data_IF_390444259311
#
_entry.id   IF_390444259311
#
_cell.length_a   1.000
_cell.length_b   1.000
_cell.length_c   1.000
_cell.angle_alpha   90.00
_cell.angle_beta   90.00
_cell.angle_gamma   90.00
#
_symmetry.space_group_name_H-M   'P 1'
#
loop_
_entity.id
_entity.type
_entity.pdbx_description
1 polymer ?
#
# COMPACT_ATOMS: atom_id res chain seq x y z
N UNK A 1 26.01 -30.19 -8.96
CA UNK A 1 26.30 -29.56 -9.39
C UNK A 1 26.61 -28.13 -8.93
N UNK A 2 27.46 -27.13 -8.39
CA UNK A 2 26.59 -25.96 -8.23
C UNK A 2 26.50 -25.31 -8.52
N UNK A 3 25.74 -23.97 -8.47
CA UNK A 3 25.27 -22.82 -8.84
C UNK A 3 25.93 -22.22 -9.86
N UNK A 4 27.45 -21.98 -9.59
CA UNK A 4 28.29 -21.53 -11.11
C UNK A 4 28.12 -22.50 -12.20
N UNK A 5 28.18 -23.39 -11.88
CA UNK A 5 28.21 -24.80 -13.15
C UNK A 5 27.05 -24.78 -13.90
N UNK A 6 25.83 -24.37 -12.61
CA UNK A 6 24.30 -23.97 -13.26
C UNK A 6 24.14 -22.91 -14.39
N UNK A 7 24.70 -21.93 -13.61
CA UNK A 7 24.99 -20.57 -14.71
C UNK A 7 25.88 -20.56 -16.03
N UNK A 8 26.96 -21.10 -15.64
CA UNK A 8 27.72 -21.63 -17.05
C UNK A 8 27.02 -22.93 -18.17
N UNK A 9 26.42 -23.69 -17.08
CA UNK A 9 25.88 -24.55 -18.07
C UNK A 9 25.04 -23.78 -18.88
N UNK A 10 23.99 -22.93 -18.55
CA UNK A 10 23.03 -22.09 -19.53
C UNK A 10 23.21 -21.06 -19.85
N UNK A 11 24.25 -20.34 -19.64
CA UNK A 11 24.62 -18.68 -19.55
C UNK A 11 25.63 -18.45 -20.33
N UNK A 12 26.93 -19.91 -20.35
CA UNK A 12 28.09 -19.92 -21.56
C UNK A 12 28.96 -19.14 -19.96
N UNK A 13 30.14 -19.06 -20.55
CA UNK A 13 31.46 -18.58 -19.80
C UNK A 13 31.06 -17.47 -19.43
N UNK A 14 31.31 -17.22 -17.92
CA UNK A 14 31.26 -16.14 -17.21
C UNK A 14 32.66 -15.12 -17.63
N UNK A 15 31.93 -13.79 -18.90
CA UNK A 15 32.48 -12.38 -19.40
C UNK A 15 32.85 -11.52 -18.35
N UNK A 16 32.24 -11.59 -17.35
CA UNK A 16 32.66 -10.28 -16.30
C UNK A 16 31.97 -10.48 -14.96
N UNK A 17 32.67 -9.83 -14.14
CA UNK A 17 32.34 -10.04 -12.37
C UNK A 17 32.65 -8.68 -12.24
N UNK A 18 31.95 -8.08 -10.98
CA UNK A 18 31.80 -7.06 -10.65
C UNK A 18 31.98 -7.03 -8.71
N UNK A 19 33.06 -6.54 -8.13
CA UNK A 19 32.87 -6.45 -6.92
C UNK A 19 32.60 -5.15 -6.50
N UNK A 20 31.36 -5.31 -5.59
CA UNK A 20 31.17 -4.07 -5.07
C UNK A 20 31.13 -3.75 -3.12
N UNK A 21 32.07 -3.21 -3.02
CA UNK A 21 32.16 -2.81 -1.42
C UNK A 21 31.22 -3.58 -0.56
N UNK A 22 29.96 -2.81 -0.73
CA UNK A 22 28.61 -3.26 0.27
C UNK A 22 28.85 -4.83 0.15
N UNK A 23 28.61 -5.58 -0.64
CA UNK A 23 28.04 -6.56 -1.44
C UNK A 23 29.28 -7.29 -1.03
N UNK A 24 30.35 -7.36 -1.40
CA UNK A 24 31.68 -7.74 -1.17
C UNK A 24 31.85 -8.63 0.37
N UNK A 25 31.67 -7.48 1.26
CA UNK A 25 31.47 -7.86 2.64
C UNK A 25 30.76 -9.25 3.27
N UNK A 26 29.78 -9.68 2.23
CA UNK A 26 28.48 -10.53 2.46
C UNK A 26 29.03 -11.67 1.27
N UNK A 27 30.26 -11.48 0.28
CA UNK A 27 30.37 -12.72 -0.45
C UNK A 27 29.50 -12.48 -1.77
N UNK A 28 28.80 -11.29 -2.00
CA UNK A 28 27.97 -11.39 -2.79
C UNK A 28 28.65 -10.40 -3.87
N UNK A 29 28.65 -11.24 -5.25
CA UNK A 29 29.10 -10.64 -6.66
C UNK A 29 27.98 -10.31 -7.51
N UNK A 30 28.01 -9.43 -8.22
CA UNK A 30 27.53 -9.41 -9.79
C UNK A 30 28.27 -10.20 -11.11
N UNK A 31 27.58 -10.86 -11.73
CA UNK A 31 28.14 -11.75 -12.91
C UNK A 31 27.86 -11.51 -14.19
N UNK A 32 28.53 -11.37 -15.46
CA UNK A 32 28.28 -11.06 -16.78
C UNK A 32 28.47 -12.15 -17.25
N UNK A 33 27.35 -12.15 -18.58
CA UNK A 33 27.48 -13.15 -19.40
C UNK A 33 27.24 -12.52 -20.57
N UNK A 34 27.70 -12.91 -22.00
CA UNK A 34 27.38 -12.44 -23.38
C UNK A 34 27.04 -13.68 -23.98
N UNK A 35 25.81 -13.51 -25.33
CA UNK A 35 24.90 -14.31 -25.85
C UNK A 35 23.99 -15.16 -24.93
N UNK A 36 23.27 -15.06 -23.75
CA UNK A 36 22.50 -15.07 -23.16
C UNK A 36 21.62 -14.58 -22.78
N UNK A 37 20.12 -14.88 -22.78
CA UNK A 37 20.10 -16.74 -23.65
C UNK A 37 20.14 -16.60 -25.14
N UNK A 38 20.35 -15.59 -25.46
CA UNK A 38 20.33 -15.50 -27.45
C UNK A 38 21.40 -15.08 -27.74
N UNK A 39 21.78 -14.73 -28.87
CA UNK A 39 23.12 -14.04 -29.35
C UNK A 39 22.82 -12.22 -29.39
N UNK A 40 24.01 -11.92 -29.20
CA UNK A 40 23.56 -10.09 -28.64
C UNK A 40 23.26 -9.93 -27.21
N UNK A 41 22.30 -10.82 -26.65
CA UNK A 41 22.39 -10.43 -25.40
C UNK A 41 23.41 -10.38 -24.19
N UNK A 42 23.10 -9.19 -23.37
CA UNK A 42 24.08 -9.48 -22.05
C UNK A 42 22.80 -9.66 -20.73
N UNK A 43 23.39 -10.49 -20.33
CA UNK A 43 22.62 -10.97 -18.75
C UNK A 43 23.80 -10.56 -17.94
N UNK A 44 23.17 -10.25 -16.85
CA UNK A 44 23.41 -9.33 -15.08
C UNK A 44 22.60 -10.34 -14.74
N UNK A 45 23.55 -10.74 -13.78
CA UNK A 45 22.87 -11.62 -12.72
C UNK A 45 23.98 -11.98 -10.98
N UNK A 46 23.14 -11.56 -9.90
CA UNK A 46 23.55 -11.66 -8.51
C UNK A 46 24.23 -13.46 -8.31
N UNK A 47 25.21 -13.22 -7.89
CA UNK A 47 26.15 -14.83 -7.26
C UNK A 47 26.45 -14.67 -5.70
N UNK A 48 25.73 -15.07 -4.89
CA UNK A 48 26.23 -14.72 -3.62
C UNK A 48 24.76 -14.94 -2.76
N UNK A 49 24.02 -14.16 -3.41
CA UNK A 49 22.68 -13.89 -2.57
C UNK A 49 21.98 -15.50 -1.77
N UNK A 50 22.04 -15.94 -2.82
CA UNK A 50 21.88 -17.50 -2.65
C UNK A 50 21.87 -18.42 -1.29
N UNK A 51 23.33 -17.45 -0.57
CA UNK A 51 23.53 -17.66 0.66
C UNK A 51 22.52 -17.19 2.08
N UNK A 52 21.98 -16.15 1.90
CA UNK A 52 21.07 -15.54 2.35
C UNK A 52 19.92 -15.75 2.49
N UNK A 53 19.21 -16.57 3.36
CA UNK A 53 17.79 -16.75 3.32
C UNK A 53 16.61 -15.61 3.05
N UNK A 54 15.73 -15.70 2.01
CA UNK A 54 14.98 -14.86 2.14
C UNK A 54 13.25 -15.41 2.64
N UNK A 55 12.96 -14.36 2.81
CA UNK A 55 10.96 -14.89 3.06
C UNK A 55 10.31 -13.93 2.32
N UNK A 56 9.53 -14.58 1.76
CA UNK A 56 8.05 -14.51 1.57
C UNK A 56 6.96 -13.66 2.47
N UNK A 57 5.87 -13.50 2.22
CA UNK A 57 5.29 -12.91 2.67
C UNK A 57 4.43 -13.33 3.72
N UNK A 58 4.56 -14.94 3.24
CA UNK A 58 3.68 -16.23 3.88
C UNK A 58 4.38 -16.49 4.80
N UNK A 59 6.00 -16.31 4.98
CA UNK A 59 6.59 -16.81 6.08
C UNK A 59 7.60 -17.58 5.82
N UNK A 60 7.25 -17.99 4.09
CA UNK A 60 8.00 -19.26 3.56
C UNK A 60 9.33 -18.67 3.00
N UNK A 61 10.00 -19.49 3.51
CA UNK A 61 11.96 -19.29 2.77
C UNK A 61 12.24 -19.72 1.95
N UNK A 62 12.84 -19.10 1.12
CA UNK A 62 13.48 -19.64 -0.13
C UNK A 62 14.94 -18.67 -0.68
N UNK A 63 15.60 -18.79 -1.31
CA UNK A 63 16.84 -18.59 -1.80
C UNK A 63 16.89 -18.47 -3.35
N UNK A 64 17.18 -17.00 -3.64
CA UNK A 64 16.96 -16.34 -4.93
C UNK A 64 18.59 -15.79 -5.00
N UNK A 65 18.47 -15.73 -6.56
CA UNK A 65 19.39 -14.90 -7.11
C UNK A 65 18.61 -13.67 -8.25
N UNK A 66 19.26 -12.60 -8.38
CA UNK A 66 18.82 -11.50 -8.96
C UNK A 66 18.90 -11.56 -10.55
N UNK A 67 18.76 -11.39 -11.54
CA UNK A 67 18.76 -11.49 -12.91
C UNK A 67 18.20 -10.34 -14.24
N UNK A 68 19.17 -9.84 -15.06
CA UNK A 68 18.32 -9.26 -15.87
C UNK A 68 18.98 -9.32 -17.33
N UNK A 69 18.03 -9.31 -18.38
CA UNK A 69 19.01 -9.53 -19.64
C UNK A 69 18.47 -8.81 -20.51
N UNK A 70 19.37 -8.33 -21.80
CA UNK A 70 19.06 -7.28 -22.53
C UNK A 70 19.61 -7.02 -23.72
N UNK A 71 19.47 -6.70 -24.94
CA UNK A 71 19.77 -6.95 -26.18
C UNK A 71 20.69 -5.85 -26.56
N UNK A 72 20.56 -4.43 -25.33
CA UNK A 72 21.17 -3.47 -25.95
C UNK A 72 22.58 -2.80 -25.03
N UNK A 73 23.74 -3.02 -26.29
CA UNK A 73 24.99 -3.00 -25.02
C UNK A 73 25.41 -1.55 -24.70
N UNK A 74 24.53 -0.53 -25.03
CA UNK A 74 24.68 0.38 -24.77
C UNK A 74 23.47 1.01 -23.08
N UNK A 75 23.26 -0.40 -22.84
CA UNK A 75 22.25 -0.15 -21.78
C UNK A 75 23.19 -1.13 -20.15
N UNK A 76 24.41 -0.96 -20.13
CA UNK A 76 25.31 -2.46 -19.32
C UNK A 76 25.24 -1.76 -18.07
N UNK A 77 25.79 -0.27 -18.20
CA UNK A 77 25.87 0.45 -16.87
C UNK A 77 24.49 0.42 -15.92
N UNK A 78 23.42 0.57 -17.05
CA UNK A 78 21.69 0.80 -16.34
C UNK A 78 21.46 -0.65 -15.64
N UNK A 79 22.06 -2.03 -16.37
CA UNK A 79 21.58 -2.99 -15.82
C UNK A 79 22.66 -3.08 -14.48
N UNK A 80 23.83 -2.77 -14.42
CA UNK A 80 25.13 -2.95 -13.22
C UNK A 80 23.84 -2.39 -11.97
N UNK A 81 23.18 -1.29 -12.31
CA UNK A 81 22.97 -0.55 -11.64
C UNK A 81 21.79 -1.24 -10.79
N UNK A 82 21.21 -1.36 -11.47
CA UNK A 82 19.66 -2.70 -11.40
C UNK A 82 19.96 -3.56 -10.64
N UNK A 83 21.08 -4.29 -10.85
CA UNK A 83 20.88 -5.87 -10.65
C UNK A 83 21.65 -5.48 -8.96
N UNK A 84 22.77 -4.23 -9.14
CA UNK A 84 23.08 -3.67 -7.68
C UNK A 84 22.02 -3.18 -6.62
N UNK A 85 21.20 -2.76 -7.30
CA UNK A 85 20.24 -2.09 -5.94
C UNK A 85 19.35 -3.13 -5.83
N UNK A 86 18.54 -4.13 -7.07
CA UNK A 86 17.50 -5.13 -6.17
C UNK A 86 18.63 -6.02 -5.23
N UNK A 87 19.56 -6.81 -5.87
CA UNK A 87 20.74 -7.78 -5.03
C UNK A 87 20.59 -7.08 -3.61
N UNK A 88 21.29 -5.96 -3.11
CA UNK A 88 21.30 -4.65 -2.18
C UNK A 88 20.25 -4.68 -1.10
N UNK A 89 19.15 -4.59 -1.73
CA UNK A 89 17.13 -4.40 -1.16
C UNK A 89 17.27 -5.53 -0.95
N UNK A 90 17.61 -6.89 -1.77
CA UNK A 90 16.77 -7.97 -1.06
C UNK A 90 17.62 -8.59 0.22
N UNK A 91 18.83 -8.46 -0.15
CA UNK A 91 20.03 -8.74 1.14
C UNK A 91 20.00 -7.74 2.18
N UNK A 92 19.70 -6.85 2.26
CA UNK A 92 19.57 -5.47 3.37
C UNK A 92 18.08 -6.22 4.16
N UNK A 93 17.41 -6.56 3.33
CA UNK A 93 16.00 -6.37 4.33
C UNK A 93 15.22 -8.11 4.41
N UNK A 94 15.71 -9.10 3.53
CA UNK A 94 15.78 -10.11 3.88
C UNK A 94 14.27 -10.63 3.12
N UNK A 95 13.72 -10.10 2.41
CA UNK A 95 12.88 -10.35 1.57
C UNK A 95 13.24 -10.59 -0.27
N UNK A 96 11.85 -11.86 -0.25
CA UNK A 96 12.00 -12.30 -1.56
C UNK A 96 11.12 -11.75 -2.50
N UNK A 97 11.83 -11.52 -3.51
CA UNK A 97 10.96 -10.93 -4.47
C UNK A 97 9.47 -12.11 -5.07
N UNK A 98 8.63 -12.12 -5.33
CA UNK A 98 7.21 -12.54 -5.71
C UNK A 98 7.21 -12.07 -7.30
N UNK A 99 7.24 -13.63 -8.12
CA UNK A 99 6.51 -13.76 -9.37
C UNK A 99 5.05 -13.03 -9.76
N UNK A 100 5.40 -12.17 -10.43
CA UNK A 100 4.21 -11.20 -10.83
C UNK A 100 4.01 -9.78 -10.35
N UNK A 101 4.80 -9.92 -9.46
CA UNK A 101 4.86 -8.27 -8.69
C UNK A 101 5.95 -7.20 -9.56
N UNK A 102 5.63 -6.17 -9.65
CA UNK A 102 6.38 -5.12 -10.37
C UNK A 102 6.67 -3.98 -9.51
N UNK A 103 8.21 -3.45 -9.48
CA UNK A 103 8.84 -2.43 -8.92
C UNK A 103 8.83 -1.42 -9.72
N UNK A 104 8.24 0.04 -9.04
CA UNK A 104 9.06 1.12 -10.00
C UNK A 104 10.16 1.31 -10.37
N UNK A 105 10.30 2.23 -11.89
CA UNK A 105 11.43 2.03 -12.49
C UNK A 105 12.38 3.26 -11.94
N UNK A 106 13.26 2.63 -11.21
CA UNK A 106 14.24 3.52 -10.31
C UNK A 106 14.73 4.85 -11.28
N UNK A 107 14.85 6.43 -11.17
CA UNK A 107 14.58 7.40 -11.66
C UNK A 107 16.11 7.38 -12.18
N UNK A 108 16.27 7.76 -13.36
CA UNK A 108 17.68 7.82 -14.64
C UNK A 108 17.40 6.48 -14.62
N UNK A 109 17.32 5.82 -14.36
CA UNK A 109 17.88 4.52 -15.16
C UNK A 109 16.91 3.74 -16.38
N UNK A 110 17.50 3.33 -17.26
CA UNK A 110 16.90 2.85 -18.68
C UNK A 110 15.68 4.12 -19.03
N UNK A 111 15.73 5.91 -18.82
CA UNK A 111 14.86 6.93 -19.05
C UNK A 111 14.90 7.11 -20.13
N UNK A 112 16.06 6.30 -21.09
CA UNK A 112 16.11 6.91 -22.41
C UNK A 112 14.67 5.63 -23.46
N UNK A 113 14.48 4.90 -22.64
CA UNK A 113 13.82 3.66 -23.57
C UNK A 113 12.26 4.09 -22.74
N UNK A 114 11.80 4.95 -21.62
CA UNK A 114 10.15 5.05 -21.67
C UNK A 114 9.65 3.89 -20.78
N UNK A 115 10.62 3.18 -20.10
CA UNK A 115 10.24 1.98 -19.13
C UNK A 115 9.77 2.87 -17.73
N UNK A 116 8.56 2.35 -17.15
CA UNK A 116 8.23 3.18 -15.84
C UNK A 116 8.35 1.59 -14.36
N UNK A 117 8.26 0.36 -15.06
CA UNK A 117 8.00 -0.30 -13.76
C UNK A 117 9.21 -1.74 -14.15
N UNK A 118 9.85 -2.55 -13.41
CA UNK A 118 10.23 -3.83 -13.62
C UNK A 118 9.64 -4.89 -12.73
N UNK A 119 8.87 -6.02 -13.67
CA UNK A 119 8.53 -7.24 -13.80
C UNK A 119 8.81 -7.84 -13.24
N UNK A 120 8.40 -8.99 -12.48
CA UNK A 120 8.98 -9.62 -11.41
C UNK A 120 8.58 -11.02 -11.95
N UNK A 121 9.37 -12.33 -12.79
CA UNK A 121 9.02 -13.18 -13.80
C UNK A 121 10.32 -14.41 -13.58
N UNK A 122 9.79 -15.63 -14.00
CA UNK A 122 11.11 -16.49 -14.36
C UNK A 122 11.54 -16.30 -15.58
N UNK A 123 12.99 -16.82 -15.66
CA UNK A 123 13.68 -16.53 -16.47
C UNK A 123 13.25 -17.57 -18.08
N UNK A 124 11.95 -17.44 -18.86
CA UNK A 124 11.24 -18.08 -19.28
C UNK A 124 12.05 -18.45 -20.76
N UNK A 125 12.73 -17.58 -20.84
CA UNK A 125 13.65 -17.13 -22.43
C UNK A 125 14.74 -18.20 -22.33
N UNK A 126 15.41 -18.52 -21.08
CA UNK A 126 16.27 -19.95 -20.94
C UNK A 126 15.22 -21.09 -21.04
N UNK A 127 16.39 -21.94 -21.29
CA UNK A 127 15.61 -23.42 -20.74
C UNK A 127 15.45 -23.58 -19.36
N UNK A 128 13.71 -24.69 -19.29
CA UNK A 128 12.96 -24.92 -18.19
C UNK A 128 14.32 -25.67 -17.39
N UNK A 129 15.33 -26.19 -17.04
CA UNK A 129 16.08 -26.43 -16.12
C UNK A 129 16.78 -25.38 -15.42
N UNK A 130 16.90 -24.18 -16.42
CA UNK A 130 17.64 -23.01 -15.64
C UNK A 130 16.99 -22.65 -14.72
N UNK A 131 15.85 -22.33 -15.09
CA UNK A 131 14.64 -21.73 -13.66
C UNK A 131 14.57 -22.04 -12.40
N UNK A 132 15.04 -23.69 -11.63
CA UNK A 132 15.27 -23.87 -10.83
C UNK A 132 16.23 -24.82 -11.00
N UNK A 133 17.34 -24.16 -9.71
CA UNK A 133 18.88 -25.11 -9.24
C UNK A 133 18.37 -25.82 -8.00
N UNK A 134 18.62 -26.84 -8.32
CA UNK A 134 18.92 -27.90 -7.15
C UNK A 134 19.91 -27.98 -6.56
N UNK A 135 20.26 -27.40 -5.29
CA UNK A 135 21.43 -27.14 -4.98
C UNK A 135 22.38 -28.59 -3.93
N UNK A 136 23.79 -28.60 -4.49
CA UNK A 136 24.17 -29.33 -3.80
C UNK A 136 24.99 -29.09 -2.27
N UNK A 137 24.77 -30.33 -1.53
CA UNK A 137 24.76 -29.70 -0.15
C UNK A 137 26.62 -29.89 -0.07
N UNK A 138 27.49 -30.24 -0.50
CA UNK A 138 28.57 -30.62 -0.73
C UNK A 138 29.65 -29.13 -1.22
N UNK A 139 28.33 -28.25 -1.33
CA UNK A 139 28.81 -27.07 -1.53
C UNK A 139 28.65 -25.70 -0.56
N UNK A 140 27.60 -26.26 0.21
CA UNK A 140 27.28 -25.67 1.08
C UNK A 140 26.13 -24.91 0.69
N UNK A 141 25.65 -25.16 -0.67
CA UNK A 141 24.23 -24.67 -1.11
C UNK A 141 22.68 -24.95 -0.43
N UNK A 142 21.86 -23.92 -0.62
CA UNK A 142 20.47 -24.26 -0.08
C UNK A 142 19.91 -25.32 -1.44
N UNK A 143 18.77 -25.89 -0.82
CA UNK A 143 18.59 -26.89 -1.67
C UNK A 143 17.35 -26.62 -2.71
N UNK A 144 17.26 -25.82 -2.91
CA UNK A 144 16.60 -25.15 -4.06
C UNK A 144 17.04 -23.11 -4.39
N UNK A 145 17.20 -23.35 -5.18
CA UNK A 145 17.63 -21.54 -5.57
C UNK A 145 16.94 -21.49 -6.98
N UNK A 146 16.19 -20.04 -6.92
CA UNK A 146 15.22 -19.66 -7.51
C UNK A 146 16.23 -18.18 -8.66
N UNK A 147 16.19 -18.28 -9.95
CA UNK A 147 16.54 -17.38 -10.23
C UNK A 147 15.75 -16.42 -10.62
N UNK A 148 15.50 -15.37 -9.99
CA UNK A 148 14.65 -14.39 -10.74
C UNK A 148 14.86 -13.42 -11.59
N UNK A 149 14.05 -13.06 -12.66
CA UNK A 149 14.28 -12.41 -14.15
C UNK A 149 13.17 -11.08 -13.70
N UNK A 150 13.98 -9.76 -14.03
CA UNK A 150 13.41 -8.77 -13.69
C UNK A 150 12.95 -7.47 -15.12
N UNK A 151 12.09 -7.56 -15.71
CA UNK A 151 11.75 -7.47 -17.21
C UNK A 151 11.23 -5.92 -17.26
N UNK A 152 11.98 -4.77 -18.20
CA UNK A 152 11.13 -3.88 -18.30
C UNK A 152 10.35 -3.78 -18.46
N UNK A 153 9.11 -3.16 -18.07
CA UNK A 153 7.42 -3.19 -18.56
C UNK A 153 7.36 -1.20 -18.44
N UNK A 154 6.31 -0.88 -19.36
CA UNK A 154 6.04 0.06 -19.80
C UNK A 154 4.69 0.38 -18.98
N UNK A 155 4.19 1.80 -18.75
CA UNK A 155 3.10 2.42 -18.33
C UNK A 155 1.67 1.59 -18.72
N UNK A 156 1.67 1.71 -19.80
CA UNK A 156 0.16 0.88 -20.79
C UNK A 156 0.58 -0.57 -20.37
N UNK A 157 1.67 -1.53 -20.15
CA UNK A 157 1.71 -3.04 -19.22
C UNK A 157 1.21 -2.93 -17.80
N UNK A 158 1.80 -1.90 -17.19
CA UNK A 158 1.78 -1.59 -15.60
C UNK A 158 -0.17 -1.99 -16.00
N UNK A 159 -0.51 -0.87 -16.48
CA UNK A 159 -2.10 -0.32 -16.94
C UNK A 159 -2.78 -1.84 -16.79
N UNK A 160 -2.42 -2.38 -18.18
CA UNK A 160 -2.79 -4.09 -18.71
C UNK A 160 -3.04 -4.46 -16.97
N UNK A 161 -2.07 -4.84 -16.36
CA UNK A 161 -1.47 -5.57 -15.43
C UNK A 161 -2.92 -5.34 -14.83
N UNK A 162 -2.90 -4.06 -14.12
CA UNK A 162 -4.07 -3.07 -13.09
C UNK A 162 -5.57 -3.58 -13.32
N UNK A 163 -5.97 -3.52 -14.71
CA UNK A 163 -6.87 -3.84 -15.28
C UNK A 163 -7.52 -5.07 -15.66
N UNK A 164 -6.87 -6.19 -15.77
CA UNK A 164 -6.55 -7.73 -16.41
C UNK A 164 -6.21 -8.65 -15.41
N UNK A 165 -5.26 -8.22 -14.38
CA UNK A 165 -4.44 -9.18 -13.73
C UNK A 165 -3.29 -9.58 -14.40
N UNK A 166 -2.68 -10.49 -13.54
CA UNK A 166 -1.30 -10.55 -13.65
C UNK A 166 -0.67 -11.88 -14.48
N UNK A 167 -1.95 -13.05 -14.24
CA UNK A 167 -1.93 -14.39 -15.14
C UNK A 167 -2.39 -14.05 -16.46
N UNK A 168 -2.89 -12.53 -16.92
CA UNK A 168 -3.06 -12.25 -18.30
C UNK A 168 -2.42 -11.85 -18.82
N UNK A 169 -1.38 -11.01 -17.67
CA UNK A 169 -0.31 -10.41 -18.27
C UNK A 169 0.88 -11.39 -18.60
N UNK A 170 1.20 -12.50 -17.69
CA UNK A 170 1.73 -13.70 -18.14
C UNK A 170 1.73 -14.31 -19.38
N UNK A 171 0.68 -15.07 -19.61
CA UNK A 171 0.26 -15.48 -20.66
C UNK A 171 1.05 -14.74 -21.85
N UNK A 172 0.68 -13.52 -21.80
CA UNK A 172 1.47 -12.54 -23.44
C UNK A 172 2.72 -12.74 -23.23
N UNK A 173 3.46 -12.29 -21.87
CA UNK A 173 4.80 -12.15 -21.96
C UNK A 173 4.99 -13.63 -22.61
N UNK A 174 4.89 -14.67 -22.18
CA UNK A 174 5.31 -15.86 -22.99
C UNK A 174 4.84 -15.98 -23.96
N UNK A 175 4.39 -15.02 -25.30
CA UNK A 175 3.97 -15.51 -26.48
C UNK A 175 5.00 -14.05 -26.98
N UNK A 176 6.00 -13.15 -26.59
CA UNK A 176 6.82 -12.27 -27.07
C UNK A 176 7.93 -12.60 -27.74
N UNK A 177 7.98 -14.00 -28.23
CA UNK A 177 9.83 -14.45 -29.35
C UNK A 177 10.71 -13.58 -28.75
N UNK A 178 11.52 -13.39 -27.55
CA UNK A 178 12.76 -12.88 -27.49
C UNK A 178 12.34 -10.89 -27.31
N UNK A 179 11.13 -10.90 -27.76
CA UNK A 179 11.08 -9.47 -27.45
C UNK A 179 11.15 -8.32 -26.31
N UNK A 180 10.94 -9.13 -25.21
CA UNK A 180 11.41 -8.54 -23.72
C UNK A 180 12.81 -8.20 -23.59
N UNK A 181 13.49 -8.68 -24.38
CA UNK A 181 15.14 -8.34 -24.09
C UNK A 181 15.57 -7.12 -24.72
N UNK A 182 14.67 -6.48 -25.90
CA UNK A 182 14.93 -5.29 -26.92
C UNK A 182 14.31 -4.43 -26.04
N UNK A 183 15.00 -3.73 -25.45
CA UNK A 183 14.65 -2.37 -24.65
C UNK A 183 14.34 -0.79 -26.01
N UNK A 184 14.39 -1.30 -27.09
CA UNK A 184 13.53 -0.52 -28.21
C UNK A 184 12.42 -1.11 -28.46
N UNK A 185 11.76 -2.15 -28.41
CA UNK A 185 10.42 -2.70 -27.98
C UNK A 185 9.42 -1.81 -28.01
N UNK A 186 8.15 -1.84 -28.77
CA UNK A 186 7.06 -1.22 -28.33
C UNK A 186 6.43 -1.62 -27.06
N UNK A 187 5.34 -1.22 -26.21
CA UNK A 187 4.89 -1.82 -25.91
C UNK A 187 3.83 -3.24 -26.04
N UNK A 188 3.38 -4.09 -25.55
CA UNK A 188 2.98 -5.67 -26.10
C UNK A 188 1.41 -5.38 -26.26
N UNK A 189 1.18 -3.68 -25.26
CA UNK A 189 -0.64 -3.51 -25.11
C UNK A 189 -0.60 -1.67 -25.37
N UNK A 190 -1.67 -2.02 -26.10
CA UNK A 190 -1.92 -0.24 -26.56
C UNK A 190 -2.40 0.52 -24.95
N UNK A 191 -2.50 2.23 -25.75
CA UNK A 191 -2.73 3.22 -24.51
C UNK A 191 -4.37 2.62 -24.36
N UNK A 192 -5.16 2.08 -24.75
CA UNK A 192 -6.43 1.76 -24.08
C UNK A 192 -6.54 1.12 -22.57
N UNK A 193 -5.29 0.73 -22.10
CA UNK A 193 -5.34 0.21 -21.02
C UNK A 193 -4.97 1.49 -20.21
N UNK A 194 -4.28 2.30 -20.24
CA UNK A 194 -3.96 3.69 -19.94
C UNK A 194 -5.58 4.46 -19.64
N UNK A 195 -6.15 4.40 -20.90
CA UNK A 195 -7.45 5.26 -20.78
C UNK A 195 -8.47 4.56 -19.76
N UNK A 196 -8.41 2.90 -19.77
CA UNK A 196 -9.33 2.58 -19.01
C UNK A 196 -9.17 2.81 -17.36
N UNK A 197 -7.52 2.85 -17.16
CA UNK A 197 -7.08 3.17 -15.93
C UNK A 197 -7.45 4.37 -15.26
N UNK A 198 -7.11 5.39 -16.04
CA UNK A 198 -7.48 7.14 -16.02
C UNK A 198 -9.02 6.96 -15.79
N UNK A 199 -9.85 6.31 -16.40
CA UNK A 199 -11.22 5.94 -15.91
C UNK A 199 -11.78 5.59 -14.84
N UNK A 200 -10.76 5.06 -13.95
CA UNK A 200 -10.76 5.08 -12.57
C UNK A 200 -10.68 5.96 -11.46
N UNK A 201 -11.07 5.98 -10.03
CA UNK A 201 -11.09 6.80 -9.17
C UNK A 201 -9.84 7.13 -8.69
N UNK A 202 -9.06 8.05 -8.92
CA UNK A 202 -7.40 7.83 -8.62
C UNK A 202 -7.34 8.25 -6.93
N UNK A 203 -6.84 7.45 -6.24
CA UNK A 203 -6.24 7.77 -4.96
C UNK A 203 -4.91 7.94 -4.71
N UNK A 204 -4.75 9.44 -3.80
CA UNK A 204 -3.55 9.36 -3.33
C UNK A 204 -3.21 8.86 -2.31
N UNK A 205 -2.21 7.91 -1.84
CA UNK A 205 -2.66 7.89 -0.88
C UNK A 205 -0.67 7.80 0.14
N UNK A 206 -1.04 8.13 1.38
CA UNK A 206 0.23 8.96 2.36
C UNK A 206 0.43 7.56 3.51
N UNK A 207 1.12 6.73 3.51
CA UNK A 207 1.73 6.27 4.68
C UNK A 207 1.59 7.04 6.06
N UNK A 208 1.56 7.43 6.83
CA UNK A 208 1.36 8.33 8.08
C UNK A 208 2.78 7.69 8.92
N UNK A 209 3.58 8.89 9.78
CA UNK A 209 4.32 8.06 10.86
C UNK A 209 3.20 8.46 11.83
N UNK A 210 3.19 7.23 12.88
CA UNK A 210 2.58 6.91 13.51
C UNK A 210 3.07 8.15 15.27
N UNK A 211 2.87 9.54 15.13
CA UNK A 211 4.11 10.48 16.37
C UNK A 211 2.23 10.97 16.87
N UNK A 212 2.57 11.71 18.12
CA UNK A 212 1.80 12.16 18.29
C UNK A 212 0.82 13.84 17.06
N UNK A 213 1.85 14.35 17.00
CA UNK A 213 1.41 15.14 15.41
C UNK A 213 0.53 14.41 14.81
N UNK A 214 0.27 13.32 14.34
CA UNK A 214 -0.60 12.55 13.66
C UNK A 214 -2.04 12.94 14.19
N UNK A 215 -2.40 12.61 15.67
CA UNK A 215 -3.49 12.76 16.01
C UNK A 215 -3.67 14.22 16.24
N UNK A 216 -3.13 15.39 16.76
CA UNK A 216 -3.14 16.78 17.38
C UNK A 216 -3.29 17.21 15.64
N UNK A 217 -2.47 17.40 15.11
CA UNK A 217 -2.23 18.27 13.88
C UNK A 217 -2.75 17.48 12.71
N UNK A 218 -2.77 16.62 12.37
CA UNK A 218 -3.33 16.46 11.09
C UNK A 218 -4.79 15.32 11.35
N UNK A 219 -4.96 15.03 11.85
CA UNK A 219 -6.20 14.36 12.23
C UNK A 219 -7.22 15.34 12.93
N UNK A 220 -6.46 15.81 14.15
CA UNK A 220 -7.19 17.04 15.06
C UNK A 220 -8.59 16.06 15.67
N UNK A 221 -8.56 14.87 15.91
CA UNK A 221 -9.89 14.24 16.69
C UNK A 221 -9.10 14.08 18.30
N UNK A 222 -9.99 13.61 19.03
CA UNK A 222 -9.21 13.29 20.97
C UNK A 222 -9.27 11.55 20.98
N UNK A 223 -8.05 11.22 19.69
CA UNK A 223 -8.06 9.72 20.15
C UNK A 223 -6.57 9.67 20.81
N UNK A 224 -7.05 8.19 21.56
CA UNK A 224 -5.88 7.62 22.37
C UNK A 224 -5.49 6.30 21.83
N UNK A 225 -4.64 5.89 21.81
CA UNK A 225 -4.37 4.58 21.38
C UNK A 225 -3.76 3.47 22.71
N UNK A 226 -4.90 2.79 22.32
CA UNK A 226 -4.79 1.46 23.07
C UNK A 226 -3.68 0.66 22.77
N UNK A 227 -2.81 1.21 23.08
CA UNK A 227 -1.02 0.20 22.78
C UNK A 227 -0.71 0.70 21.37
N UNK A 228 -0.11 0.44 20.82
CA UNK A 228 1.03 0.69 19.60
C UNK A 228 0.19 0.09 18.33
N UNK A 229 -0.06 1.06 17.21
CA UNK A 229 -0.39 1.25 16.02
C UNK A 229 0.54 0.74 14.83
N UNK A 230 0.35 -0.05 14.28
CA UNK A 230 0.99 -0.59 13.36
C UNK A 230 0.99 0.20 12.26
N UNK A 231 0.03 0.79 11.85
CA UNK A 231 0.32 1.63 10.11
C UNK A 231 -1.35 2.83 10.81
N UNK A 232 -0.77 3.46 9.59
CA UNK A 232 -1.87 4.11 9.50
C UNK A 232 -1.51 5.19 8.25
N UNK A 233 -2.96 5.32 7.24
CA UNK A 233 -2.58 6.03 6.35
C UNK A 233 -3.79 7.30 5.94
N UNK A 234 -3.28 8.38 4.89
CA UNK A 234 -4.32 9.73 4.78
C UNK A 234 -4.10 9.19 2.91
N UNK A 235 -5.56 8.85 3.38
CA UNK A 235 -6.50 8.77 1.69
C UNK A 235 -6.88 9.77 1.13
N UNK A 236 -6.51 10.44 -0.42
CA UNK A 236 -7.33 11.33 -0.77
C UNK A 236 -7.26 11.39 -2.34
N UNK A 237 -8.54 11.62 -2.77
CA UNK A 237 -9.12 11.23 -4.37
C UNK A 237 -8.44 12.52 -5.01
N UNK A 238 -8.01 12.25 -6.27
CA UNK A 238 -7.44 12.75 -6.95
C UNK A 238 -8.42 13.56 -7.92
N UNK A 239 -9.27 14.47 -7.40
CA UNK A 239 -10.53 15.05 -7.99
C UNK A 239 -10.05 16.72 -8.72
N UNK A 240 -10.17 16.61 -9.66
CA UNK A 240 -9.93 18.23 -10.14
C UNK A 240 -11.50 19.00 -9.68
N UNK A 241 -12.60 18.26 -9.57
CA UNK A 241 -14.01 19.28 -9.42
C UNK A 241 -13.68 19.50 -7.63
N UNK A 242 -14.23 20.79 -7.94
CA UNK A 242 -14.49 21.68 -6.68
C UNK A 242 -15.69 20.62 -5.98
N UNK A 243 -15.37 20.23 -4.86
CA UNK A 243 -15.60 19.03 -3.76
C UNK A 243 -15.41 17.78 -3.57
N UNK A 244 -14.58 17.65 -3.22
CA UNK A 244 -13.93 16.09 -2.68
C UNK A 244 -14.84 15.51 -2.01
N UNK A 245 -15.31 16.33 -1.05
CA UNK A 245 -16.20 15.75 0.30
C UNK A 245 -17.10 14.63 -0.24
N UNK A 246 -18.30 14.85 -1.29
CA UNK A 246 -19.20 13.78 -2.00
C UNK A 246 -18.50 12.74 -2.71
N UNK A 247 -17.71 12.52 -3.27
CA UNK A 247 -16.73 12.17 -4.07
C UNK A 247 -16.33 11.29 -2.73
N UNK A 248 -15.79 11.28 -1.93
CA UNK A 248 -15.20 11.24 -0.69
C UNK A 248 -16.03 10.43 -0.28
N UNK A 249 -17.40 10.52 0.47
CA UNK A 249 -18.47 10.25 0.45
C UNK A 249 -19.01 8.67 -0.19
N UNK A 250 -19.04 9.00 -1.29
CA UNK A 250 -19.41 7.69 -2.57
C UNK A 250 -17.97 6.46 -1.73
N UNK A 251 -17.01 6.90 -2.18
CA UNK A 251 -15.85 6.17 -2.11
C UNK A 251 -15.81 5.50 -0.74
N UNK A 252 -16.18 5.88 0.52
CA UNK A 252 -16.46 5.85 1.94
C UNK A 252 -17.44 4.76 1.95
N UNK A 253 -18.38 5.01 0.99
CA UNK A 253 -19.46 3.81 1.11
C UNK A 253 -19.20 2.84 0.58
N UNK A 254 -18.56 2.64 -0.69
CA UNK A 254 -17.65 1.71 -1.36
C UNK A 254 -16.54 0.97 -0.59
N UNK A 255 -15.84 1.43 -0.48
CA UNK A 255 -14.09 1.25 0.34
C UNK A 255 -14.84 0.23 1.70
N UNK A 256 -15.90 0.43 2.47
CA UNK A 256 -16.46 -0.20 3.78
C UNK A 256 -17.67 -1.33 3.31
N UNK A 257 -18.40 -1.23 1.97
CA UNK A 257 -18.58 -2.38 1.57
C UNK A 257 -17.88 -3.23 0.75
N UNK A 258 -16.92 -2.87 0.00
CA UNK A 258 -16.02 -3.59 -0.31
C UNK A 258 -15.08 -4.73 0.70
N UNK A 259 -15.42 -4.38 1.66
CA UNK A 259 -14.86 -4.77 2.96
C UNK A 259 -15.70 -5.94 3.30
N UNK A 260 -16.56 -5.76 2.68
CA UNK A 260 -17.74 -6.93 3.15
C UNK A 260 -18.01 -7.29 4.82
N UNK A 261 -18.31 -7.20 5.55
CA UNK A 261 -17.39 -7.13 7.07
C UNK A 261 -18.47 -6.19 8.13
N UNK A 262 -19.54 -6.66 7.94
CA UNK A 262 -20.77 -6.52 9.32
C UNK A 262 -20.62 -7.23 10.16
N UNK A 263 -21.10 -6.42 11.56
CA UNK A 263 -21.42 -5.57 11.49
C UNK A 263 -20.06 -4.32 11.61
N UNK A 264 -20.78 -2.71 11.30
CA UNK A 264 -19.90 -2.16 11.37
C UNK A 264 -20.61 -0.74 12.58
N UNK A 265 -19.63 0.04 13.01
CA UNK A 265 -19.81 0.67 14.28
C UNK A 265 -19.23 2.45 13.82
N UNK A 266 -20.51 3.01 13.28
CA UNK A 266 -20.11 4.57 13.49
C UNK A 266 -20.14 5.15 14.50
N UNK A 267 -18.95 6.04 15.12
CA UNK A 267 -19.13 6.93 15.86
C UNK A 267 -18.99 8.18 15.68
N UNK A 268 -19.82 9.55 15.92
CA UNK A 268 -19.75 10.99 15.62
C UNK A 268 -20.42 11.47 16.33
N UNK A 269 -20.18 12.91 16.85
CA UNK A 269 -20.99 13.84 16.99
C UNK A 269 -21.87 14.86 16.29
N UNK A 270 -23.28 14.98 17.44
CA UNK A 270 -24.26 15.44 16.77
C UNK A 270 -24.24 17.04 17.23
N UNK A 271 -24.45 17.04 15.54
CA UNK A 271 -24.29 18.90 15.81
C UNK A 271 -25.82 19.45 15.52
N UNK A 272 -26.77 18.73 15.48
CA UNK A 272 -28.32 18.94 14.89
C UNK A 272 -28.87 18.57 16.57
N UNK A 273 -30.12 18.95 16.96
CA UNK A 273 -31.34 18.68 18.08
C UNK A 273 -31.25 16.93 18.29
N UNK A 274 -30.47 16.92 18.91
CA UNK A 274 -30.14 15.30 19.72
C UNK A 274 -31.06 14.37 19.02
N UNK A 275 -32.82 14.94 19.20
CA UNK A 275 -33.93 14.32 19.06
C UNK A 275 -34.48 13.64 17.61
N UNK A 276 -33.84 14.14 16.60
CA UNK A 276 -33.75 13.90 15.39
C UNK A 276 -33.25 12.82 14.82
N UNK A 277 -31.74 13.01 14.94
CA UNK A 277 -30.97 11.39 14.88
C UNK A 277 -31.77 10.51 15.81
N UNK A 278 -32.20 10.49 17.15
CA UNK A 278 -32.54 9.30 17.66
C UNK A 278 -34.19 8.86 16.94
N UNK A 279 -34.59 9.48 16.82
CA UNK A 279 -35.83 9.64 16.03
C UNK A 279 -35.56 8.83 14.77
N UNK A 280 -34.61 9.15 14.06
CA UNK A 280 -34.34 8.74 12.61
C UNK A 280 -33.54 7.15 12.96
N UNK A 281 -33.01 7.08 14.17
CA UNK A 281 -32.62 5.54 14.15
C UNK A 281 -33.88 4.82 14.48
N UNK A 282 -34.69 5.45 15.49
CA UNK A 282 -35.55 4.31 15.71
C UNK A 282 -36.60 4.04 14.23
N UNK A 283 -36.96 5.20 14.03
CA UNK A 283 -37.48 4.92 12.62
C UNK A 283 -37.07 3.72 11.93
N UNK A 284 -35.82 4.04 11.32
CA UNK A 284 -34.86 2.92 10.63
C UNK A 284 -34.46 1.29 11.66
N UNK A 285 -35.28 1.22 12.87
CA UNK A 285 -34.69 0.21 13.45
C UNK A 285 -32.96 0.15 13.60
N UNK A 286 -32.66 0.91 13.77
CA UNK A 286 -30.99 0.69 14.16
C UNK A 286 -30.67 0.55 15.80
N UNK A 287 -29.85 0.02 15.96
CA UNK A 287 -29.43 -0.09 17.36
C UNK A 287 -28.26 0.65 17.92
N UNK A 288 -28.32 1.58 18.30
CA UNK A 288 -27.45 2.72 19.08
C UNK A 288 -27.22 2.98 20.16
N UNK A 289 -26.26 3.70 20.76
CA UNK A 289 -25.66 4.13 21.88
C UNK A 289 -25.48 5.97 22.06
N UNK A 290 -26.15 6.40 23.40
CA UNK A 290 -25.72 7.82 23.31
C UNK A 290 -25.32 8.11 24.40
N UNK A 291 -24.18 9.23 24.08
CA UNK A 291 -23.49 9.44 25.36
C UNK A 291 -23.13 11.20 25.39
N UNK A 292 -23.86 11.47 26.69
CA UNK A 292 -23.33 12.95 26.53
C UNK A 292 -21.89 13.28 27.30
N UNK A 293 -21.44 13.88 26.65
CA UNK A 293 -19.81 14.59 26.78
C UNK A 293 -20.25 15.63 28.06
N UNK A 294 -18.61 15.10 29.12
CA UNK A 294 -18.43 16.51 29.60
C UNK A 294 -18.70 18.25 29.46
N UNK A 295 -19.22 18.68 30.23
CA UNK A 295 -19.42 20.42 29.70
C UNK A 295 -18.12 21.30 29.20
N UNK A 296 -17.69 21.22 28.05
CA UNK A 296 -17.04 21.97 27.87
C UNK A 296 -17.64 23.34 27.43
N UNK A 297 -16.48 24.48 27.33
CA UNK A 297 -16.75 25.37 27.51
C UNK A 297 -16.39 26.37 26.66
N UNK A 298 -17.28 26.38 24.96
CA UNK A 298 -16.93 26.64 24.19
C UNK A 298 -16.65 28.01 23.87
N UNK A 299 -15.23 28.92 23.86
CA UNK A 299 -15.43 30.57 23.43
C UNK A 299 -15.48 31.08 22.31
N UNK A 300 -16.86 31.19 21.77
CA UNK A 300 -16.83 32.09 20.41
C UNK A 300 -16.84 33.35 20.35
N UNK A 301 -15.59 33.69 18.97
CA UNK A 301 -15.63 34.98 18.22
C UNK A 301 -14.37 35.45 18.80
N UNK A 302 -14.02 35.57 17.27
CA UNK A 302 -12.59 36.40 17.03
C UNK A 302 -12.76 38.11 17.18
N UNK A 303 -11.88 38.63 18.19
CA UNK A 303 -12.01 39.65 18.07
C UNK A 303 -13.27 40.54 19.48
N UNK A 304 -12.84 40.74 20.42
CA UNK A 304 -13.70 41.27 21.86
C UNK A 304 -15.05 41.41 21.31
N UNK A 305 -15.52 40.32 21.98
CA UNK A 305 -17.09 39.75 22.89
C UNK A 305 -17.16 38.19 23.11
N UNK A 306 -16.19 37.50 23.60
CA UNK A 306 -16.33 36.39 23.80
C UNK A 306 -17.64 36.33 24.85
N UNK A 307 -17.98 35.07 24.16
CA UNK A 307 -19.39 34.27 25.13
C UNK A 307 -19.04 33.17 24.99
N UNK A 308 -18.64 33.05 26.26
CA UNK A 308 -18.58 31.49 27.06
C UNK A 308 -19.99 30.98 27.02
N UNK A 309 -20.44 29.82 25.81
CA UNK A 309 -21.49 29.07 26.27
C UNK A 309 -20.54 27.68 26.08
N UNK A 310 -21.64 26.95 27.71
CA UNK A 310 -21.30 25.97 27.73
C UNK A 310 -22.50 24.97 27.36
N UNK A 311 -22.06 23.97 26.00
CA UNK A 311 -23.19 22.95 25.18
C UNK A 311 -22.81 22.15 25.91
N UNK A 312 -24.09 21.09 25.73
CA UNK A 312 -23.78 19.85 25.85
C UNK A 312 -23.38 19.00 24.66
N UNK A 313 -22.12 18.40 24.59
CA UNK A 313 -21.84 17.85 23.15
C UNK A 313 -22.40 16.21 23.56
N UNK A 314 -22.94 15.72 22.20
CA UNK A 314 -23.57 14.54 22.38
C UNK A 314 -22.84 13.71 20.97
N UNK A 315 -22.74 12.42 21.59
CA UNK A 315 -22.15 11.55 20.48
C UNK A 315 -22.84 10.25 20.66
N UNK A 316 -22.98 9.73 18.95
CA UNK A 316 -23.56 8.71 18.84
C UNK A 316 -22.72 7.45 18.26
N UNK A 317 -23.15 6.37 18.95
CA UNK A 317 -22.37 5.21 18.02
C UNK A 317 -23.62 4.19 17.67
N UNK A 318 -23.81 3.99 16.52
CA UNK A 318 -24.46 2.94 15.77
C UNK A 318 -23.71 1.93 15.00
N UNK A 319 -24.76 0.77 15.42
CA UNK A 319 -24.55 -0.57 14.52
C UNK A 319 -25.32 -0.65 13.34
N UNK A 320 -23.91 -0.65 12.24
CA UNK A 320 -24.59 -0.93 10.89
C UNK A 320 -24.61 -2.23 10.46
N UNK A 321 -25.70 -2.97 10.28
CA UNK A 321 -26.02 -4.65 10.10
C UNK A 321 -25.67 -4.96 8.51
N UNK A 322 -26.23 -3.88 7.36
CA UNK A 322 -25.47 -3.69 6.19
C UNK A 322 -25.37 -2.80 5.63
N UNK A 323 -25.23 -2.65 4.34
CA UNK A 323 -25.04 -1.93 3.16
C UNK A 323 -26.44 -0.84 3.07
N UNK A 324 -27.51 -1.04 2.99
CA UNK A 324 -28.73 0.03 3.00
C UNK A 324 -28.57 0.75 4.64
N UNK A 325 -28.43 0.28 5.63
CA UNK A 325 -28.44 0.90 7.05
C UNK A 325 -26.48 2.10 6.46
N UNK A 326 -25.60 1.23 5.99
CA UNK A 326 -24.35 2.54 6.19
C UNK A 326 -24.89 3.44 5.34
N UNK A 327 -25.63 3.12 4.13
CA UNK A 327 -26.41 4.41 3.05
C UNK A 327 -27.05 5.25 3.76
N UNK A 328 -27.89 4.86 4.49
CA UNK A 328 -28.71 5.81 5.37
C UNK A 328 -27.51 6.48 6.40
N UNK A 329 -27.15 5.86 7.58
CA UNK A 329 -26.04 6.56 7.95
C UNK A 329 -25.11 7.57 7.36
N UNK A 330 -24.64 7.21 6.13
CA UNK A 330 -23.53 8.75 5.39
C UNK A 330 -24.93 9.95 5.15
N UNK A 331 -25.83 9.15 4.76
CA UNK A 331 -27.19 10.32 4.43
C UNK A 331 -27.55 11.40 6.00
N UNK A 332 -27.36 10.73 6.63
CA UNK A 332 -27.73 11.26 8.04
C UNK A 332 -26.48 12.19 8.91
N UNK A 333 -25.44 11.45 8.68
CA UNK A 333 -24.25 11.83 9.87
C UNK A 333 -22.89 12.78 8.92
N UNK A 334 -22.84 12.57 7.57
CA UNK A 334 -21.20 12.75 6.96
C UNK A 334 -21.84 14.22 7.19
N UNK A 335 -22.72 14.99 7.11
CA UNK A 335 -22.30 16.67 7.70
C UNK A 335 -21.41 16.51 8.97
N UNK A 336 -21.43 15.71 9.97
CA UNK A 336 -20.65 16.04 10.76
C UNK A 336 -19.02 16.37 10.65
N UNK A 337 -18.62 15.28 9.05
CA UNK A 337 -17.41 15.13 8.89
C UNK A 337 -17.12 16.91 8.16
N UNK A 338 -18.34 16.98 7.93
CA UNK A 338 -18.17 18.60 6.85
C UNK A 338 -17.75 19.69 7.75
N UNK A 339 -18.00 19.47 8.84
CA UNK A 339 -17.86 20.51 10.30
C UNK A 339 -16.83 20.37 10.80
N UNK A 340 -15.53 19.28 9.94
CA UNK A 340 -14.54 18.79 11.20
C UNK A 340 -14.76 18.30 12.45
N UNK A 341 -15.95 17.95 12.65
CA UNK A 341 -16.67 17.11 14.25
C UNK A 341 -15.98 15.87 13.77
N UNK A 342 -15.84 14.95 14.36
CA UNK A 342 -16.01 13.33 14.67
C UNK A 342 -16.14 12.99 13.60
N UNK A 343 -16.28 12.36 12.43
CA UNK A 343 -17.02 11.21 12.30
C UNK A 343 -16.20 9.67 11.97
N UNK A 344 -16.58 8.85 12.47
CA UNK A 344 -15.71 7.59 12.54
C UNK A 344 -16.40 6.30 12.12
N UNK A 345 -15.71 5.24 11.79
CA UNK A 345 -15.92 3.77 11.60
C UNK A 345 -14.92 2.92 12.31
N UNK A 346 -15.66 1.92 13.12
CA UNK A 346 -15.09 0.71 13.44
C UNK A 346 -15.69 -0.78 13.17
N UNK A 347 -14.41 -1.67 13.20
CA UNK A 347 -14.96 -3.07 13.32
C UNK A 347 -15.36 -3.68 14.50
N UNK A 348 -14.86 -2.62 15.35
CA UNK A 348 -15.24 -3.34 16.81
C UNK A 348 -16.54 -2.11 18.29
N UNK A 349 -17.12 -2.88 18.42
CA UNK A 349 -17.91 -2.13 19.52
C UNK A 349 -17.30 -1.48 20.56
N UNK A 350 -15.61 -2.07 20.54
CA UNK A 350 -15.07 -1.77 22.23
C UNK A 350 -14.37 -0.43 21.73
N UNK A 351 -15.13 0.66 21.42
CA UNK A 351 -14.74 1.88 21.00
C UNK A 351 -15.11 3.03 22.45
N UNK A 352 -14.12 2.91 23.47
CA UNK A 352 -14.48 3.45 25.25
C UNK A 352 -14.14 5.14 25.11
N UNK A 353 -14.06 5.20 26.00
CA UNK A 353 -13.83 7.01 26.47
C UNK A 353 -13.29 6.79 26.77
N UNK A 354 -12.32 7.66 27.37
CA UNK A 354 -11.38 7.91 28.72
C UNK A 354 -11.56 9.33 28.98
N UNK A 355 -11.75 9.59 30.47
CA UNK A 355 -12.09 10.81 31.07
C UNK A 355 -10.89 11.69 31.47
N UNK A 356 -9.90 12.15 30.75
CA UNK A 356 -9.33 12.98 31.41
C UNK A 356 -9.71 14.06 32.96
N UNK A 357 -9.32 13.46 33.67
CA UNK A 357 -9.68 14.91 35.05
C UNK A 357 -8.62 15.53 35.54
N UNK A 358 -9.00 16.68 36.14
CA UNK A 358 -8.28 16.86 37.56
C UNK A 358 -9.08 17.45 38.53
N UNK A 359 -8.01 16.55 39.08
CA UNK A 359 -8.65 16.30 40.76
C UNK A 359 -7.58 16.94 41.54
N UNK A 360 -8.65 18.42 42.22
CA UNK A 360 -7.99 18.98 43.22
C UNK A 360 -8.98 19.17 44.64
N UNK A 361 -8.24 19.43 45.47
CA UNK A 361 -8.64 19.32 47.50
C UNK A 361 -9.89 19.33 47.24
N UNK A 362 -10.53 20.62 46.37
CA UNK A 362 -12.33 20.64 46.58
C UNK A 362 -13.28 20.01 45.44
N UNK A 363 -12.68 20.07 44.55
CA UNK A 363 -13.05 19.87 43.35
C UNK A 363 -12.32 18.78 42.23
N UNK A 364 -13.02 17.90 41.46
CA UNK A 364 -12.77 16.84 40.08
C UNK A 364 -13.30 17.54 39.65
N UNK A 365 -12.92 18.05 38.03
CA UNK A 365 -13.35 18.30 36.88
C UNK A 365 -12.68 17.72 35.69
N UNK A 366 -13.39 17.49 34.48
CA UNK A 366 -13.08 16.58 33.45
C UNK A 366 -12.40 17.88 32.80
N UNK A 367 -11.43 17.44 32.15
CA UNK A 367 -10.62 18.47 31.28
C UNK A 367 -10.99 17.84 29.64
N UNK A 368 -10.86 16.84 29.61
CA UNK A 368 -11.12 16.24 27.96
C UNK A 368 -11.58 15.20 27.87
N UNK A 369 -12.54 14.62 27.19
CA UNK A 369 -13.22 13.51 26.67
C UNK A 369 -12.26 12.38 25.36
N UNK A 370 -11.87 11.40 25.57
CA UNK A 370 -10.72 11.16 24.35
C UNK A 370 -11.21 9.87 24.27
N UNK A 371 -11.28 9.25 22.76
CA UNK A 371 -11.80 7.99 22.45
C UNK A 371 -10.43 7.06 22.34
N UNK A 372 -10.93 6.21 22.53
CA UNK A 372 -9.93 4.97 22.46
C UNK A 372 -9.60 4.13 21.80
N UNK A 373 -8.72 4.08 20.43
CA UNK A 373 -8.63 3.26 19.24
C UNK A 373 -8.67 1.96 20.06
N UNK A 374 -9.32 0.96 19.65
CA UNK A 374 -8.82 -0.24 19.95
C UNK A 374 -7.70 -0.67 19.14
N UNK A 375 -7.12 -1.55 19.70
CA UNK A 375 -5.80 -2.28 19.01
C UNK A 375 -6.42 -3.70 17.98
N UNK A 376 -6.85 -4.55 18.23
CA UNK A 376 -7.60 -5.37 17.87
C UNK A 376 -7.97 -4.78 16.39
N UNK A 377 -8.48 -4.18 15.90
CA UNK A 377 -9.21 -3.43 14.69
C UNK A 377 -9.21 -2.38 13.68
N UNK A 378 -9.58 -2.30 12.61
CA UNK A 378 -9.22 -0.95 12.10
C UNK A 378 -10.46 -0.10 12.03
N UNK A 379 -9.85 1.29 12.00
CA UNK A 379 -10.86 2.57 12.27
C UNK A 379 -10.72 3.58 11.17
N UNK A 380 -12.11 3.92 10.60
CA UNK A 380 -11.25 4.91 9.49
C UNK A 380 -11.99 5.90 10.24
N UNK A 381 -11.55 7.33 9.71
CA UNK A 381 -11.66 8.54 10.56
C UNK A 381 -12.39 9.93 8.87
N UNK A 382 -13.04 10.24 9.07
CA UNK A 382 -13.31 11.22 7.88
C UNK A 382 -12.72 12.49 8.70
N UNK A 383 -11.74 12.71 7.66
CA UNK A 383 -11.00 14.45 8.20
C UNK A 383 -11.27 15.58 6.81
N UNK A 384 -10.78 17.06 6.83
CA UNK A 384 -10.68 17.27 6.05
C UNK A 384 -11.69 18.15 5.17
N UNK A 385 -12.53 18.86 6.24
CA UNK A 385 -13.87 19.08 5.59
C UNK A 385 -15.01 17.91 4.93
N UNK A 386 -14.53 16.79 5.40
CA UNK A 386 -15.07 15.48 4.48
C UNK A 386 -14.70 15.07 3.88
N UNK A 387 -13.61 15.73 3.20
CA UNK A 387 -12.37 15.47 1.67
C UNK A 387 -10.90 14.06 1.78
N UNK A 388 -10.80 13.76 3.19
CA UNK A 388 -10.17 12.80 3.65
C UNK A 388 -10.69 11.69 4.52
N UNK A 389 -9.71 10.78 4.03
CA UNK A 389 -10.09 8.86 5.18
C UNK A 389 -8.98 8.92 5.71
N UNK A 390 -8.78 8.79 7.06
CA UNK A 390 -7.36 8.33 7.48
C UNK A 390 -7.92 6.94 8.40
N UNK A 391 -7.26 5.97 7.54
CA UNK A 391 -7.09 4.55 7.52
C UNK A 391 -6.06 4.30 9.20
N UNK A 392 -6.59 3.75 10.10
CA UNK A 392 -5.48 3.05 10.97
C UNK A 392 -6.16 1.99 11.58
N UNK A 393 -4.60 0.96 11.60
CA UNK A 393 -4.97 -0.37 11.64
C UNK A 393 -3.99 -1.30 12.18
N UNK A 394 -4.54 -1.90 13.23
CA UNK A 394 -3.74 -3.06 13.70
C UNK A 394 -3.60 -4.50 12.82
N UNK A 395 -4.49 -4.40 11.80
CA UNK A 395 -5.29 -5.56 11.30
C UNK A 395 -4.06 -6.22 10.15
N UNK A 396 -3.57 -7.41 9.84
CA UNK A 396 -3.00 -7.83 9.11
C UNK A 396 -2.50 -7.50 7.69
N UNK A 397 -4.13 -7.41 6.92
CA UNK A 397 -4.40 -6.86 6.17
C UNK A 397 -4.35 -5.96 5.56
N UNK A 398 -4.01 -4.63 6.17
CA UNK A 398 -3.73 -2.76 6.38
C UNK A 398 -2.34 -2.61 6.75
N UNK A 399 -2.00 -3.74 7.86
CA UNK A 399 -0.70 -3.60 9.02
C UNK A 399 0.55 -3.52 8.30
N UNK A 400 0.80 -3.88 6.82
CA UNK A 400 2.12 -4.38 6.10
C UNK A 400 2.86 -3.45 5.73
N UNK A 401 4.51 -4.25 6.27
CA UNK A 401 5.78 -3.91 5.81
C UNK A 401 5.76 -2.95 4.60
N UNK A 402 6.80 -2.03 4.37
CA UNK A 402 6.60 -1.04 3.42
C UNK A 402 7.17 -1.63 2.10
N UNK A 403 7.49 -2.90 1.84
CA UNK A 403 8.08 -3.65 0.98
C UNK A 403 7.47 -4.39 0.30
N UNK A 404 6.73 -5.51 0.96
CA UNK A 404 6.26 -6.80 0.70
C UNK A 404 4.58 -6.04 0.17
N UNK A 405 4.91 -5.76 -1.21
CA UNK A 405 3.33 -6.19 -2.27
C UNK A 405 2.30 -5.21 -1.80
N UNK A 406 2.56 -4.39 -0.68
CA UNK A 406 1.36 -3.87 0.08
C UNK A 406 0.64 -2.90 -0.66
N UNK A 407 1.47 -2.00 -2.47
CA UNK A 407 0.17 -1.84 -3.07
C UNK A 407 -0.94 -2.70 -3.41
N UNK A 408 -0.17 -3.57 -3.87
CA UNK A 408 -1.03 -4.91 -4.35
C UNK A 408 -2.16 -5.19 -3.40
N UNK A 409 -2.17 -5.60 -1.98
CA UNK A 409 -2.79 -5.92 -0.72
C UNK A 409 -3.82 -4.84 -0.36
N UNK A 410 -3.42 -3.47 -0.38
CA UNK A 410 -4.36 -2.52 -0.11
C UNK A 410 -5.20 -2.12 -1.51
N UNK A 411 -4.50 -2.36 -2.45
CA UNK A 411 -5.45 -2.31 -3.54
C UNK A 411 -6.17 -3.80 -3.80
N UNK A 412 -6.03 -4.40 -2.62
CA UNK A 412 -7.43 -5.82 -2.75
C UNK A 412 -8.24 -5.27 -1.76
N UNK A 413 -7.79 -4.45 -0.73
CA UNK A 413 -8.83 -3.62 0.15
C UNK A 413 -9.91 -2.43 -0.55
N UNK A 414 -9.13 -2.17 -1.40
CA UNK A 414 -9.90 -0.85 -2.50
C UNK A 414 -11.16 -1.60 -3.09
N UNK A 415 -12.10 -0.68 -3.49
CA UNK A 415 -13.04 -0.87 -4.72
C UNK A 415 -12.83 -1.41 -6.39
N UNK A 416 -12.94 -1.95 -6.33
CA UNK A 416 -11.97 -2.09 -7.84
C UNK A 416 -12.28 -1.57 -8.87
N UNK A 417 -12.70 -0.20 -9.09
CA UNK A 417 -12.79 0.98 -9.58
C UNK A 417 -12.11 2.00 -9.32
N UNK A 418 -11.02 1.63 -8.40
CA UNK A 418 -9.89 2.46 -7.94
C UNK A 418 -8.27 1.74 -8.14
N UNK A 419 -7.92 3.13 -8.64
CA UNK A 419 -6.33 2.97 -8.97
C UNK A 419 -5.58 3.69 -7.83
N UNK A 420 -4.38 3.42 -7.30
CA UNK A 420 -3.52 4.43 -6.58
C UNK A 420 -2.74 4.75 -7.33
N UNK A 421 -2.52 6.40 -7.72
CA UNK A 421 -1.63 7.11 -8.44
C UNK A 421 -0.98 7.67 -8.25
N UNK A 422 -0.59 8.33 -6.84
CA UNK A 422 0.88 8.46 -6.30
C UNK A 422 0.67 7.52 -4.53
N UNK A 423 1.78 7.72 -4.09
CA UNK A 423 2.44 6.52 -2.75
C UNK A 423 3.16 7.21 -2.17
N UNK A 424 3.24 8.19 -1.08
CA UNK A 424 4.28 8.15 -0.34
C UNK A 424 4.84 9.45 -0.95
N UNK A 425 4.08 10.08 -1.80
CA UNK A 425 4.59 11.06 -3.12
C UNK A 425 5.40 11.20 -3.86
N UNK A 426 5.88 9.73 -4.58
CA UNK A 426 5.98 8.65 -5.75
C UNK A 426 4.83 8.64 -6.68
N UNK A 427 5.26 9.21 -7.65
CA UNK A 427 4.31 8.77 -8.70
C UNK A 427 4.35 7.85 -9.32
N UNK A 428 3.02 6.93 -9.58
CA UNK A 428 3.04 6.10 -10.45
C UNK A 428 3.51 6.21 -12.17
N UNK A 429 4.50 5.94 -12.50
CA UNK A 429 4.56 6.94 -13.92
C UNK A 429 3.04 7.02 -15.17
N UNK A 430 2.67 7.65 -15.33
CA UNK A 430 2.02 8.28 -16.24
C UNK A 430 1.01 7.28 -16.21
N UNK A 431 0.36 6.07 -15.63
CA UNK A 431 -1.17 6.19 -15.70
C UNK A 431 -2.32 7.20 -16.32
#
# INVERSE_FOLDING_TARGET
MNYIEHLEAHCGEITGHLEIEELQEQAIQLLQFQNAPCANAITMTSLGLLRHPLQFENGAIVHQEVMLSVMQQDAESDLIELVYRLTLEAWKTGHAYDLGEYLPMPGGLLSKYGFAALYVTTPFYFEESFQVHKGDAAFGEPETVLPVWFVPIFASEVAYIEQYGTEKFNEMLHETEMQLLNLKRHPLVGEEAIEALNAKRQLLVLECEITDNLFEDEIQRPLLLDGPLKKAYAIDLDSEAQGNAVETQTFLFDFLNHQNRFPIYTTFFAFEEDKDNKAFFTQHQMSFTSHVLSKQKQTDGWLRGKRTSTRESHYFTVKIEDAKMLELILEQAYAAALMNELFMFSYSDRLSIQREVETTYRKTRVLEDRFVYPEETTVVIVGHDGGMLYVLSNEEHFAYDLRTDWAKRLRQQLPSDTVIRQLNGEWFADL
#
